data_IF_288203239866
#
_entry.id   IF_288203239866
#
_cell.length_a   1.000
_cell.length_b   1.000
_cell.length_c   1.000
_cell.angle_alpha   90.00
_cell.angle_beta   90.00
_cell.angle_gamma   90.00
#
_symmetry.space_group_name_H-M   'P 1'
#
loop_
_entity.id
_entity.type
_entity.pdbx_description
1 polymer ?
#
# COMPACT_ATOMS: atom_id res chain seq x y z
N UNK A 1 -11.40 32.73 18.88
CA UNK A 1 -10.83 31.63 19.31
C UNK A 1 -9.61 31.62 18.40
N UNK A 2 -8.38 31.84 18.49
CA UNK A 2 -7.55 31.26 17.36
C UNK A 2 -7.33 29.15 17.34
N UNK A 3 -7.71 29.02 16.37
CA UNK A 3 -7.53 27.98 16.25
C UNK A 3 -5.71 27.56 15.70
N UNK A 4 -4.58 26.56 16.34
CA UNK A 4 -3.56 26.60 15.40
C UNK A 4 -3.47 26.35 14.10
N UNK A 5 -2.47 26.95 13.48
CA UNK A 5 -2.82 26.52 12.31
C UNK A 5 -1.20 25.55 11.52
N UNK A 6 -0.58 25.96 12.82
CA UNK A 6 0.80 25.15 12.57
C UNK A 6 1.25 24.03 13.42
N UNK A 7 1.44 22.96 13.29
CA UNK A 7 2.03 21.50 13.68
C UNK A 7 3.52 22.02 13.68
N UNK A 8 4.42 22.58 13.50
CA UNK A 8 5.79 22.02 13.34
C UNK A 8 6.61 22.23 14.45
N UNK A 9 7.71 21.11 14.82
CA UNK A 9 7.81 21.06 15.72
C UNK A 9 9.82 21.15 15.84
N UNK A 10 10.32 22.05 16.05
CA UNK A 10 11.34 22.78 16.50
C UNK A 10 12.18 21.31 17.06
N UNK A 11 12.95 20.85 15.54
CA UNK A 11 13.95 19.99 15.99
C UNK A 11 15.05 19.90 17.10
N UNK A 12 15.30 20.86 17.41
CA UNK A 12 16.54 21.38 18.25
C UNK A 12 15.78 21.81 20.14
N UNK A 13 14.30 21.75 20.28
CA UNK A 13 13.68 21.64 21.58
C UNK A 13 12.74 20.81 21.72
N UNK A 14 12.03 19.81 20.42
CA UNK A 14 11.30 19.11 20.58
C UNK A 14 9.99 19.40 20.74
N UNK A 15 9.40 20.61 20.71
CA UNK A 15 8.81 21.73 20.59
C UNK A 15 7.60 22.28 19.38
N UNK A 16 6.31 22.63 19.76
CA UNK A 16 5.68 23.19 18.76
C UNK A 16 6.48 24.88 18.48
N UNK A 17 6.51 24.77 17.26
CA UNK A 17 6.72 26.49 16.91
C UNK A 17 6.29 27.88 17.39
N UNK A 18 6.11 28.77 17.75
CA UNK A 18 5.42 29.16 18.43
C UNK A 18 4.38 30.12 16.99
N UNK A 19 3.21 30.48 17.38
CA UNK A 19 1.84 30.52 16.17
C UNK A 19 1.57 31.88 16.81
N UNK A 20 1.74 33.01 16.47
CA UNK A 20 1.27 34.75 16.56
C UNK A 20 0.06 35.28 15.65
N UNK A 21 -0.36 35.49 16.09
CA UNK A 21 -1.67 36.62 15.83
C UNK A 21 -1.59 37.98 15.67
N UNK A 22 -1.76 38.55 14.57
CA UNK A 22 -2.32 39.85 15.21
C UNK A 22 -3.48 40.29 15.34
N UNK A 23 -4.09 40.55 16.85
CA UNK A 23 -4.68 41.31 17.30
C UNK A 23 -4.90 42.55 16.62
N UNK A 24 -5.73 43.22 15.83
CA UNK A 24 -6.14 44.36 15.63
C UNK A 24 -7.05 45.13 16.52
N UNK A 25 -6.85 46.27 17.25
CA UNK A 25 -8.34 46.79 18.32
C UNK A 25 -8.22 46.82 19.19
N UNK A 26 -7.02 46.35 20.26
CA UNK A 26 -7.51 47.23 21.85
C UNK A 26 -5.59 47.58 22.08
N UNK A 27 -5.31 48.64 22.80
CA UNK A 27 -4.66 49.39 23.22
C UNK A 27 -3.87 48.61 24.47
N UNK A 28 -3.27 47.78 24.94
CA UNK A 28 -2.67 47.46 25.86
C UNK A 28 -1.46 47.79 26.09
N UNK A 29 -1.76 49.42 27.12
CA UNK A 29 -0.87 50.53 27.53
C UNK A 29 -0.54 49.84 29.30
N UNK A 30 -0.30 48.55 29.82
CA UNK A 30 -0.23 48.25 30.87
C UNK A 30 0.04 46.29 31.28
N UNK A 31 0.84 46.34 30.34
CA UNK A 31 2.20 45.28 31.18
C UNK A 31 3.65 46.01 30.69
N UNK A 32 4.64 45.86 31.31
CA UNK A 32 6.07 46.44 31.25
C UNK A 32 6.16 45.78 29.73
N UNK A 33 6.67 46.28 29.32
CA UNK A 33 7.76 45.35 28.06
C UNK A 33 8.80 45.19 28.76
N UNK A 34 9.17 43.58 28.93
CA UNK A 34 10.45 42.92 29.22
C UNK A 34 11.38 43.92 28.00
N UNK A 35 12.39 44.52 28.21
CA UNK A 35 13.24 45.15 27.53
C UNK A 35 14.35 44.07 26.63
N UNK A 36 13.76 44.21 25.52
CA UNK A 36 14.22 42.97 24.89
C UNK A 36 15.42 43.14 24.30
N UNK A 37 16.71 43.12 25.62
CA UNK A 37 18.01 43.35 25.65
C UNK A 37 18.94 42.25 25.68
N UNK A 38 18.08 40.98 26.01
CA UNK A 38 18.52 39.62 25.77
C UNK A 38 17.25 38.83 25.16
N UNK A 39 16.21 39.30 24.37
CA UNK A 39 15.46 38.40 23.31
C UNK A 39 16.90 38.23 22.05
N UNK A 40 17.17 37.00 22.29
CA UNK A 40 18.63 36.12 21.65
C UNK A 40 17.62 35.81 20.23
N UNK A 41 17.88 36.53 19.34
CA UNK A 41 17.92 37.03 17.70
C UNK A 41 16.37 35.99 17.71
N UNK A 42 15.11 36.62 17.60
CA UNK A 42 14.24 36.16 17.45
C UNK A 42 14.50 35.13 16.03
N UNK A 43 14.35 33.68 16.11
CA UNK A 43 15.07 32.69 15.45
C UNK A 43 13.99 32.68 14.10
N UNK A 44 14.78 33.56 13.02
CA UNK A 44 13.45 34.04 11.77
C UNK A 44 12.74 32.44 11.41
N UNK A 45 11.87 32.84 11.54
CA UNK A 45 11.30 31.68 10.93
C UNK A 45 11.66 31.35 9.42
N UNK A 46 11.82 30.19 8.81
CA UNK A 46 12.43 29.74 7.68
C UNK A 46 11.00 30.31 7.09
N UNK A 47 11.54 31.11 5.84
CA UNK A 47 10.43 31.68 4.85
C UNK A 47 9.70 30.56 4.19
N UNK A 48 8.12 30.18 4.70
CA UNK A 48 7.49 28.94 4.08
C UNK A 48 6.60 29.31 2.41
N UNK A 49 7.27 28.28 1.67
CA UNK A 49 6.65 28.35 0.64
C UNK A 49 5.17 27.44 0.31
N UNK A 50 4.55 28.47 -0.57
CA UNK A 50 3.36 27.66 -0.64
C UNK A 50 3.38 26.66 -1.75
N UNK A 51 3.12 25.94 -1.57
CA UNK A 51 2.28 24.32 -2.39
C UNK A 51 1.65 24.63 -3.02
N UNK A 52 0.91 24.42 -4.26
CA UNK A 52 -0.23 24.67 -5.16
C UNK A 52 -0.25 24.39 -6.55
N UNK A 53 -1.47 24.27 -6.95
CA UNK A 53 -1.43 24.24 -8.83
C UNK A 53 -1.21 25.61 -9.15
N UNK A 54 -0.82 25.72 -10.21
CA UNK A 54 -0.29 26.89 -11.04
C UNK A 54 -1.25 27.11 -12.43
N UNK A 55 -2.28 27.88 -12.23
CA UNK A 55 -2.68 28.35 -13.82
C UNK A 55 -2.02 27.94 -15.01
N UNK A 56 -0.86 28.69 -15.30
CA UNK A 56 0.29 28.73 -16.15
C UNK A 56 0.66 27.68 -16.58
N UNK A 57 0.80 26.72 -15.51
CA UNK A 57 1.11 24.98 -15.58
C UNK A 57 -0.35 24.22 -15.82
N UNK A 58 -1.19 24.58 -15.98
CA UNK A 58 -2.76 23.90 -16.55
C UNK A 58 -2.25 22.27 -17.15
N UNK A 59 -1.35 23.03 -18.48
CA UNK A 59 -1.42 21.68 -19.26
C UNK A 59 -0.42 20.61 -19.00
N UNK A 60 -0.03 20.75 -17.07
CA UNK A 60 0.79 19.41 -17.20
C UNK A 60 -0.62 19.11 -15.71
N UNK A 61 -1.22 19.24 -15.75
CA UNK A 61 -2.71 18.78 -14.61
C UNK A 61 -2.88 17.32 -15.05
N UNK A 62 -2.67 16.15 -13.88
CA UNK A 62 -2.85 15.03 -14.03
C UNK A 62 -4.35 14.63 -12.92
N UNK A 63 -5.20 13.89 -13.63
CA UNK A 63 -6.12 13.37 -13.19
C UNK A 63 -5.51 11.52 -12.83
N UNK A 64 -6.66 11.39 -11.55
CA UNK A 64 -6.94 9.73 -11.82
C UNK A 64 -7.87 8.95 -10.79
N UNK A 65 -8.20 8.05 -11.42
CA UNK A 65 -9.75 7.66 -10.19
C UNK A 65 -9.31 7.40 -9.18
N UNK A 66 -10.49 7.48 -8.48
CA UNK A 66 -10.38 7.66 -7.19
C UNK A 66 -11.25 6.60 -6.87
N UNK A 67 -10.39 5.17 -6.30
CA UNK A 67 -11.23 3.67 -6.43
C UNK A 67 -11.10 3.77 -4.95
N UNK A 68 -12.50 3.42 -4.47
CA UNK A 68 -12.45 2.87 -2.94
C UNK A 68 -12.48 0.97 -2.49
N UNK A 69 -12.76 0.83 -4.03
CA UNK A 69 -12.83 -0.99 -3.90
C UNK A 69 -12.94 -1.41 -5.12
N UNK A 70 -12.53 -2.80 -5.49
CA UNK A 70 -12.00 -3.25 -6.74
C UNK A 70 -13.02 -4.23 -6.34
N UNK A 71 -14.24 -4.73 -7.44
CA UNK A 71 -14.93 -6.01 -7.05
C UNK A 71 -15.38 -6.09 -8.16
N UNK A 72 -15.16 -7.83 -8.28
CA UNK A 72 -15.13 -9.04 -9.35
C UNK A 72 -16.19 -9.69 -9.47
N UNK A 73 -16.77 -9.91 -10.47
CA UNK A 73 -17.57 -10.97 -10.99
C UNK A 73 -17.28 -11.88 -10.86
N UNK A 74 -17.46 -13.24 -10.34
CA UNK A 74 -16.57 -14.42 -10.46
C UNK A 74 -16.74 -15.27 -11.56
N UNK A 75 -16.40 -16.06 -12.49
CA UNK A 75 -16.37 -17.18 -13.14
C UNK A 75 -17.42 -18.47 -12.29
N UNK A 76 -17.74 -19.28 -13.03
CA UNK A 76 -18.48 -20.42 -12.27
C UNK A 76 -17.16 -21.47 -11.98
N UNK A 77 -16.31 -21.69 -12.49
CA UNK A 77 -14.88 -22.32 -12.07
C UNK A 77 -13.73 -21.41 -12.05
N UNK A 78 -13.31 -21.60 -11.00
CA UNK A 78 -11.97 -21.25 -10.09
C UNK A 78 -10.69 -22.40 -10.69
N UNK A 79 -9.91 -21.67 -11.55
CA UNK A 79 -8.63 -21.22 -11.80
C UNK A 79 -7.51 -20.76 -10.84
N UNK A 80 -6.50 -21.52 -10.59
CA UNK A 80 -5.21 -20.68 -9.75
C UNK A 80 -4.44 -21.48 -10.57
N UNK A 81 -3.01 -20.20 -11.43
CA UNK A 81 -2.07 -20.37 -12.21
C UNK A 81 -0.80 -20.34 -11.06
N UNK A 82 -1.08 -21.45 -10.55
CA UNK A 82 0.40 -21.69 -9.63
C UNK A 82 1.96 -20.80 -9.57
N UNK A 83 1.98 -20.62 -11.59
CA UNK A 83 2.83 -20.12 -11.82
C UNK A 83 2.89 -18.40 -11.29
N UNK A 84 2.08 -17.70 -11.60
CA UNK A 84 1.72 -16.51 -11.07
C UNK A 84 1.61 -16.42 -9.11
N UNK A 85 1.39 -17.14 -8.66
CA UNK A 85 0.96 -16.90 -7.73
C UNK A 85 2.27 -16.68 -6.76
N UNK A 86 2.51 -15.50 -6.50
CA UNK A 86 3.69 -15.28 -5.19
C UNK A 86 3.89 -15.99 -4.28
N UNK A 87 5.25 -16.45 -3.83
CA UNK A 87 5.32 -17.19 -2.73
C UNK A 87 4.83 -16.73 -1.72
N UNK A 88 4.23 -17.22 -0.41
CA UNK A 88 4.05 -16.89 0.59
C UNK A 88 5.03 -17.15 1.80
N UNK A 89 5.70 -16.90 2.56
CA UNK A 89 6.84 -16.60 3.41
C UNK A 89 5.83 -16.50 4.65
N UNK A 90 6.18 -17.32 5.21
CA UNK A 90 5.89 -17.79 6.70
C UNK A 90 7.05 -17.97 7.61
N UNK A 91 6.89 -17.26 8.94
CA UNK A 91 8.38 -17.12 9.94
C UNK A 91 8.08 -18.48 10.47
N UNK A 92 9.11 -18.77 10.90
CA UNK A 92 9.14 -20.11 11.58
C UNK A 92 9.29 -19.52 13.32
N UNK A 93 8.43 -19.91 14.07
CA UNK A 93 8.79 -19.33 15.64
C UNK A 93 9.48 -19.91 16.31
N UNK A 94 10.69 -19.53 17.04
CA UNK A 94 11.32 -20.76 17.56
C UNK A 94 10.54 -21.27 18.99
N UNK A 95 10.23 -20.45 19.31
CA UNK A 95 8.59 -20.91 20.78
C UNK A 95 7.38 -20.78 19.99
N UNK A 96 6.73 -21.86 20.46
CA UNK A 96 5.26 -21.93 20.92
C UNK A 96 4.40 -21.36 22.31
N UNK A 97 3.72 -20.26 22.14
CA UNK A 97 2.81 -20.04 23.41
C UNK A 97 1.86 -20.92 23.75
N UNK A 98 1.85 -20.15 25.01
CA UNK A 98 0.18 -21.03 25.30
C UNK A 98 -0.48 -21.01 24.90
N UNK A 99 -0.94 -19.15 24.42
CA UNK A 99 -1.58 -18.73 23.61
C UNK A 99 -1.88 -19.51 22.24
N UNK A 100 -0.95 -19.89 21.54
CA UNK A 100 -0.63 -20.79 20.29
C UNK A 100 -1.49 -21.66 20.54
N UNK A 101 -0.94 -22.45 21.35
CA UNK A 101 -1.06 -24.02 21.49
C UNK A 101 -2.77 -23.74 21.75
N UNK A 102 -3.11 -23.20 22.67
CA UNK A 102 -4.57 -22.89 22.54
C UNK A 102 -5.44 -22.62 21.67
N UNK A 103 -4.82 -21.77 20.50
CA UNK A 103 -5.39 -21.44 19.02
C UNK A 103 -5.16 -22.60 18.35
N UNK A 104 -4.00 -23.94 18.90
CA UNK A 104 -4.30 -24.80 17.74
C UNK A 104 -5.17 -25.93 18.47
N UNK A 105 -5.14 -26.28 19.56
CA UNK A 105 -5.92 -27.34 20.47
C UNK A 105 -7.64 -27.30 20.32
N UNK A 106 -8.17 -25.86 20.17
CA UNK A 106 -8.98 -25.48 20.47
C UNK A 106 -9.92 -25.19 21.50
N UNK A 107 -9.03 -24.31 22.49
CA UNK A 107 -9.04 -23.80 23.30
C UNK A 107 -9.66 -24.88 25.01
N UNK A 108 -9.38 -25.65 24.89
CA UNK A 108 -10.19 -26.53 26.31
C UNK A 108 -9.10 -27.66 26.63
N UNK A 109 -7.83 -27.17 26.13
CA UNK A 109 -6.79 -28.17 27.20
C UNK A 109 -5.79 -27.85 27.94
N UNK A 110 -5.78 -28.35 28.79
CA UNK A 110 -4.33 -27.95 29.96
C UNK A 110 -3.46 -27.89 29.70
N UNK A 111 -3.05 -26.71 29.24
CA UNK A 111 -1.42 -26.36 28.80
C UNK A 111 -0.36 -26.34 29.63
N UNK A 112 -0.47 -27.06 30.86
CA UNK A 112 0.27 -26.73 32.47
C UNK A 112 1.59 -27.05 32.06
N UNK A 113 1.82 -28.39 30.99
CA UNK A 113 3.04 -28.67 31.10
C UNK A 113 3.44 -29.22 29.44
N UNK A 114 4.58 -28.30 28.69
CA UNK A 114 4.25 -28.42 27.30
C UNK A 114 5.91 -29.39 27.05
N UNK A 115 5.75 -30.79 26.43
CA UNK A 115 6.92 -31.29 26.19
C UNK A 115 7.23 -31.26 24.67
N UNK A 116 8.49 -32.08 23.78
CA UNK A 116 8.47 -32.12 22.60
C UNK A 116 7.63 -33.46 22.24
N UNK A 117 6.62 -34.49 23.17
CA UNK A 117 5.77 -35.39 22.96
C UNK A 117 4.55 -34.54 22.20
N UNK A 118 4.16 -33.28 23.09
CA UNK A 118 2.57 -33.10 22.61
C UNK A 118 2.64 -31.73 21.50
N UNK A 119 4.16 -31.48 20.22
CA UNK A 119 3.52 -31.30 19.22
C UNK A 119 3.64 -32.40 18.26
N UNK A 120 4.24 -33.58 18.23
CA UNK A 120 3.89 -34.68 17.38
C UNK A 120 2.64 -34.88 17.62
N UNK A 121 1.54 -35.18 19.18
CA UNK A 121 0.66 -35.20 19.26
C UNK A 121 -0.53 -34.07 18.70
N UNK A 122 0.17 -32.84 18.76
CA UNK A 122 -1.15 -31.86 18.02
C UNK A 122 -0.90 -32.09 16.42
N UNK A 123 0.25 -32.50 15.97
CA UNK A 123 0.41 -33.21 14.62
C UNK A 123 -0.62 -33.80 13.94
N UNK A 124 -0.40 -35.20 15.11
CA UNK A 124 -1.17 -36.09 14.67
C UNK A 124 -3.03 -36.00 14.51
N UNK A 125 -3.30 -34.63 15.62
CA UNK A 125 -4.31 -34.42 16.03
C UNK A 125 -5.49 -33.43 14.36
N UNK A 126 -3.94 -32.54 13.95
CA UNK A 126 -4.23 -31.54 12.65
C UNK A 126 -3.60 -32.00 11.69
N UNK A 127 -3.83 -33.21 11.13
CA UNK A 127 -3.73 -33.33 9.65
C UNK A 127 -3.80 -32.06 8.65
N UNK A 128 -2.51 -32.69 7.86
CA UNK A 128 -3.54 -31.50 6.27
C UNK A 128 -4.58 -31.26 6.11
N UNK A 129 -5.25 -32.04 5.97
CA UNK A 129 -6.87 -32.71 5.67
C UNK A 129 -7.92 -31.70 6.40
N UNK A 130 -7.29 -31.22 7.93
CA UNK A 130 -8.09 -30.51 8.96
C UNK A 130 -7.91 -29.09 8.37
N UNK A 131 -6.31 -28.67 8.14
CA UNK A 131 -6.47 -27.41 7.90
C UNK A 131 -6.37 -27.10 6.26
N UNK A 132 -6.62 -27.94 4.86
CA UNK A 132 -7.62 -27.64 4.21
C UNK A 132 -8.69 -27.14 4.33
N UNK A 133 -9.51 -28.00 4.80
CA UNK A 133 -11.07 -28.32 5.00
C UNK A 133 -11.45 -26.40 5.83
N UNK A 134 -10.52 -26.24 6.91
CA UNK A 134 -11.32 -24.95 7.78
C UNK A 134 -10.50 -23.85 6.64
N UNK A 135 -9.27 -24.03 6.18
CA UNK A 135 -9.34 -22.89 5.11
C UNK A 135 -10.19 -22.79 4.18
N UNK A 136 -10.73 -23.87 3.87
CA UNK A 136 -11.72 -24.07 3.02
C UNK A 136 -12.61 -23.67 2.95
N UNK A 137 -13.78 -23.44 4.63
CA UNK A 137 -14.62 -22.85 4.59
C UNK A 137 -14.59 -21.42 5.26
N UNK A 138 -13.18 -21.07 5.17
CA UNK A 138 -13.33 -19.45 5.28
C UNK A 138 -13.09 -19.36 3.97
N UNK A 139 -12.39 -19.32 3.06
CA UNK A 139 -12.44 -19.01 1.96
C UNK A 139 -13.41 -18.89 1.15
N UNK A 140 -14.76 -20.37 1.57
CA UNK A 140 -16.07 -20.23 0.17
C UNK A 140 -16.93 -19.36 1.61
N UNK A 141 -17.06 -19.11 2.67
CA UNK A 141 -17.89 -18.18 3.22
C UNK A 141 -17.38 -16.53 2.81
N UNK A 142 -16.53 -16.45 2.48
CA UNK A 142 -15.84 -15.12 1.77
C UNK A 142 -16.60 -15.32 0.27
N UNK A 143 -16.81 -15.88 -0.39
CA UNK A 143 -16.99 -16.51 -2.13
C UNK A 143 -18.43 -16.67 -2.38
N UNK A 144 -18.92 -17.11 -0.84
CA UNK A 144 -20.77 -18.15 -1.64
C UNK A 144 -21.67 -17.18 -1.91
N UNK A 145 -21.02 -15.33 -1.05
CA UNK A 145 -22.71 -14.59 -1.28
C UNK A 145 -22.39 -14.64 -2.87
N UNK A 146 -21.29 -14.28 -3.37
CA UNK A 146 -21.04 -13.64 -4.88
C UNK A 146 -20.95 -14.65 -5.79
N UNK A 147 -20.67 -15.55 -5.62
CA UNK A 147 -20.00 -16.68 -6.75
C UNK A 147 -21.31 -17.51 -7.37
N UNK A 148 -21.85 -17.47 -9.06
CA UNK A 148 -22.83 -18.16 -9.58
C UNK A 148 -23.23 -19.11 -9.51
N UNK A 149 -22.63 -20.58 -9.08
CA UNK A 149 -23.14 -21.70 -8.84
C UNK A 149 -23.02 -22.21 -7.76
N UNK A 150 -23.63 -23.69 -7.59
CA UNK A 150 -23.59 -24.88 -6.94
C UNK A 150 -22.65 -24.46 -5.61
N UNK A 151 -23.02 -23.96 -4.20
CA UNK A 151 -22.22 -24.25 -2.92
C UNK A 151 -21.59 -25.30 -3.35
N UNK A 152 -21.68 -26.93 -3.63
CA UNK A 152 -21.02 -28.18 -3.46
C UNK A 152 -20.09 -27.93 -4.45
N UNK A 153 -19.90 -27.37 -5.79
CA UNK A 153 -19.11 -26.90 -6.62
C UNK A 153 -18.20 -26.45 -6.40
N UNK A 154 -18.51 -25.07 -5.62
CA UNK A 154 -17.84 -24.00 -5.01
C UNK A 154 -16.73 -24.39 -4.27
N UNK A 155 -17.59 -25.47 -3.17
CA UNK A 155 -16.61 -25.95 -2.02
C UNK A 155 -15.64 -26.96 -2.53
N UNK A 156 -15.84 -27.98 -3.76
CA UNK A 156 -15.16 -28.64 -4.38
C UNK A 156 -13.75 -28.74 -5.19
N UNK A 157 -13.84 -26.64 -5.33
CA UNK A 157 -12.57 -25.85 -6.74
C UNK A 157 -12.18 -25.25 -5.66
N UNK A 158 -12.43 -25.27 -4.28
CA UNK A 158 -11.35 -23.63 -3.30
C UNK A 158 -10.62 -25.18 -2.30
N UNK A 159 -11.29 -26.43 -2.17
CA UNK A 159 -10.51 -27.33 -1.37
C UNK A 159 -9.57 -28.25 -2.56
N UNK A 160 -9.49 -28.18 -4.22
CA UNK A 160 -8.32 -28.39 -4.74
C UNK A 160 -7.43 -27.47 -4.90
N UNK A 161 -7.81 -26.07 -5.04
CA UNK A 161 -7.01 -24.75 -5.14
C UNK A 161 -6.27 -24.90 -3.66
N UNK A 162 -6.48 -25.18 -2.55
CA UNK A 162 -6.24 -25.63 -1.03
C UNK A 162 -4.70 -26.46 -0.90
N UNK A 163 -5.52 -27.65 -1.91
CA UNK A 163 -4.53 -28.83 -1.61
C UNK A 163 -3.59 -28.41 -2.50
N UNK A 164 -3.57 -27.87 -3.59
CA UNK A 164 -2.41 -27.66 -4.97
C UNK A 164 -1.48 -26.80 -4.06
N UNK A 165 -2.15 -25.44 -3.23
CA UNK A 165 -1.46 -24.59 -3.37
C UNK A 165 -0.78 -24.94 -1.79
N UNK A 166 -1.37 -25.78 -1.10
CA UNK A 166 -0.53 -25.91 0.21
C UNK A 166 0.72 -27.20 -0.25
N UNK A 167 0.47 -28.31 -1.02
CA UNK A 167 1.46 -28.65 -1.65
C UNK A 167 2.62 -28.47 -2.83
N UNK A 168 2.33 -27.19 -3.20
CA UNK A 168 3.01 -26.39 -3.80
C UNK A 168 3.96 -25.80 -3.43
N UNK A 169 5.44 -25.67 -4.31
CA UNK A 169 6.62 -24.53 -3.83
C UNK A 169 6.37 -23.52 -3.00
N UNK A 170 5.24 -22.85 -3.23
CA UNK A 170 4.82 -21.34 -2.84
C UNK A 170 5.12 -21.29 -1.29
N UNK A 171 4.82 -22.24 -0.59
CA UNK A 171 5.32 -21.86 1.25
C UNK A 171 6.54 -21.95 1.46
N UNK A 172 7.09 -20.41 1.56
CA UNK A 172 8.30 -20.59 2.08
C UNK A 172 8.32 -20.54 3.84
N UNK A 173 8.95 -21.56 4.36
CA UNK A 173 9.11 -21.19 6.03
C UNK A 173 10.75 -20.66 5.87
N UNK A 174 10.93 -19.60 7.01
CA UNK A 174 11.84 -18.84 7.44
C UNK A 174 12.44 -19.01 8.89
N UNK A 175 13.52 -19.55 9.64
CA UNK A 175 14.90 -19.66 8.20
C UNK A 175 14.56 -21.33 7.46
N UNK A 176 14.82 -21.14 6.37
CA UNK A 176 14.77 -22.39 5.16
C UNK A 176 15.82 -23.72 5.94
N UNK A 177 16.30 -23.77 6.95
CA UNK A 177 16.81 -25.03 7.61
C UNK A 177 16.33 -25.03 8.62
N UNK A 178 16.37 -26.29 9.00
CA UNK A 178 16.05 -26.60 10.36
C UNK A 178 14.80 -26.87 11.36
N UNK A 179 13.50 -27.23 10.19
CA UNK A 179 12.60 -28.08 11.02
C UNK A 179 11.94 -28.99 9.95
N UNK A 180 11.22 -29.56 10.38
CA UNK A 180 10.72 -30.92 10.63
C UNK A 180 9.33 -31.23 9.93
N UNK A 181 8.39 -31.80 9.27
CA UNK A 181 7.61 -31.72 8.91
C UNK A 181 6.45 -31.20 10.42
N UNK A 182 6.24 -31.32 11.11
CA UNK A 182 5.75 -31.11 12.59
C UNK A 182 5.45 -29.98 12.73
N UNK A 183 6.91 -29.25 12.53
CA UNK A 183 6.86 -27.81 12.81
C UNK A 183 6.68 -27.07 11.46
N UNK A 184 6.51 -27.39 10.22
CA UNK A 184 6.06 -26.86 8.73
C UNK A 184 4.64 -26.89 9.05
N UNK A 185 3.85 -28.13 9.74
CA UNK A 185 2.19 -28.29 9.63
C UNK A 185 2.03 -27.02 10.89
N UNK A 186 2.60 -27.11 11.74
CA UNK A 186 2.33 -26.17 13.27
C UNK A 186 2.00 -24.63 12.80
N UNK A 187 3.53 -24.41 12.09
CA UNK A 187 3.87 -22.86 11.75
C UNK A 187 3.02 -22.52 10.26
N UNK A 188 2.38 -23.57 9.76
CA UNK A 188 0.74 -23.23 8.77
C UNK A 188 -0.33 -23.15 9.85
N UNK A 189 -0.66 -23.66 11.00
CA UNK A 189 -1.47 -23.72 11.69
C UNK A 189 -1.73 -22.33 12.04
N UNK A 190 -0.69 -21.95 12.73
CA UNK A 190 -0.37 -20.51 13.35
C UNK A 190 -0.85 -19.38 12.61
N UNK A 191 -0.40 -19.37 11.13
CA UNK A 191 -0.52 -18.58 10.10
C UNK A 191 -1.74 -18.73 9.36
N UNK A 192 -2.48 -19.54 9.58
CA UNK A 192 -3.48 -20.25 8.81
C UNK A 192 -4.78 -18.97 8.12
N UNK A 193 -4.93 -17.89 8.76
CA UNK A 193 -5.56 -16.72 8.48
C UNK A 193 -4.47 -16.00 7.07
N UNK A 194 -3.41 -16.02 7.07
CA UNK A 194 -2.72 -15.53 6.29
C UNK A 194 -2.24 -16.41 5.24
N UNK A 195 -2.76 -17.66 5.42
CA UNK A 195 -2.90 -18.64 4.55
C UNK A 195 -4.12 -18.41 3.60
N UNK A 196 -5.14 -18.43 4.32
CA UNK A 196 -6.44 -18.16 3.67
C UNK A 196 -6.14 -16.72 3.12
N UNK A 197 -6.23 -15.75 3.89
CA UNK A 197 -5.98 -13.98 2.91
C UNK A 197 -4.86 -14.15 1.41
N UNK A 198 -3.78 -15.13 1.68
CA UNK A 198 -3.07 -15.03 0.28
C UNK A 198 -3.59 -15.71 -0.78
N UNK A 199 -4.03 -16.76 -0.37
CA UNK A 199 -5.30 -17.87 -1.74
C UNK A 199 -6.41 -16.93 -1.74
N UNK A 200 -6.58 -16.64 -0.99
CA UNK A 200 -7.79 -15.53 -1.21
C UNK A 200 -7.58 -14.36 -2.45
N UNK A 201 -6.79 -13.71 -2.21
CA UNK A 201 -6.05 -12.90 -3.04
C UNK A 201 -5.35 -13.12 -4.50
N UNK A 202 -4.97 -14.71 -4.31
CA UNK A 202 -4.73 -15.24 -5.69
C UNK A 202 -5.73 -15.53 -6.56
N UNK A 203 -7.27 -16.04 -5.90
CA UNK A 203 -7.65 -16.53 -6.62
C UNK A 203 -8.75 -15.35 -7.36
N UNK A 204 -9.05 -14.51 -6.73
CA UNK A 204 -10.15 -13.49 -6.86
C UNK A 204 -9.54 -12.60 -8.30
N UNK A 205 -8.16 -12.09 -8.45
CA UNK A 205 -7.84 -11.06 -9.61
C UNK A 205 -8.05 -11.86 -11.22
N UNK A 206 -7.94 -13.38 -10.74
CA UNK A 206 -7.27 -14.65 -11.85
C UNK A 206 -8.56 -14.92 -12.55
N UNK A 207 -10.00 -15.34 -11.69
CA UNK A 207 -11.17 -15.60 -11.91
C UNK A 207 -12.03 -14.76 -11.90
N UNK A 208 -12.17 -13.73 -12.33
CA UNK A 208 -12.90 -12.46 -12.76
C UNK A 208 -13.55 -12.60 -14.04
N UNK A 209 -14.76 -12.69 -14.37
CA UNK A 209 -15.15 -12.34 -15.73
C UNK A 209 -15.33 -10.97 -15.91
N UNK A 210 -15.73 -10.38 -14.88
CA UNK A 210 -15.99 -8.56 -15.02
C UNK A 210 -15.32 -8.12 -13.64
N UNK A 211 -14.72 -6.84 -14.35
CA UNK A 211 -14.50 -5.95 -12.67
C UNK A 211 -14.74 -4.46 -13.11
N UNK A 212 -15.56 -4.67 -11.21
CA UNK A 212 -16.10 -2.98 -11.60
C UNK A 212 -15.33 -2.02 -10.49
N UNK A 213 -15.06 -0.68 -10.91
CA UNK A 213 -14.57 -0.40 -9.57
C UNK A 213 -15.64 0.03 -8.82
N UNK A 214 -15.58 0.67 -7.64
CA UNK A 214 -16.31 1.28 -6.45
C UNK A 214 -15.55 2.52 -6.47
N UNK A 215 -16.01 3.68 -6.19
CA UNK A 215 -15.73 5.55 -6.55
C UNK A 215 -15.52 5.76 -5.00
N UNK A 216 -14.64 6.24 -4.62
CA UNK A 216 -14.63 7.08 -3.06
C UNK A 216 -15.72 7.71 -2.85
N UNK A 217 -16.32 8.70 -4.38
CA UNK A 217 -17.29 9.72 -4.37
C UNK A 217 -17.96 9.38 -5.73
N UNK A 218 -19.44 8.63 -5.54
CA UNK A 218 -19.88 8.58 -7.32
C UNK A 218 -20.12 9.68 -8.29
N UNK A 219 -20.21 10.71 -7.12
CA UNK A 219 -20.38 12.38 -7.76
C UNK A 219 -19.06 12.89 -8.10
N UNK A 220 -17.77 12.60 -7.78
CA UNK A 220 -16.61 13.08 -8.03
C UNK A 220 -15.52 11.60 -8.19
N UNK A 221 -15.82 10.81 -9.13
CA UNK A 221 -15.18 9.63 -9.13
C UNK A 221 -13.17 10.20 -9.56
N UNK A 222 -13.03 11.56 -9.97
CA UNK A 222 -11.62 11.80 -10.26
C UNK A 222 -11.38 12.71 -9.61
N UNK A 223 -10.28 12.27 -9.05
CA UNK A 223 -9.37 13.37 -8.72
C UNK A 223 -8.09 14.07 -9.28
N UNK A 224 -7.65 14.98 -9.32
CA UNK A 224 -6.74 16.06 -10.24
C UNK A 224 -5.96 16.56 -9.36
N UNK A 225 -4.62 16.59 -9.83
CA UNK A 225 -3.25 17.87 -9.45
C UNK A 225 -4.31 19.42 -8.96
N UNK A 226 -5.33 19.79 -9.68
CA UNK A 226 -5.98 20.64 -9.56
C UNK A 226 -6.93 21.07 -8.18
N UNK A 227 -6.82 19.85 -8.09
CA UNK A 227 -7.74 19.66 -6.51
C UNK A 227 -7.09 20.10 -5.21
N UNK A 228 -5.70 19.91 -5.06
CA UNK A 228 -5.13 20.37 -4.22
C UNK A 228 -5.30 21.61 -3.43
N UNK A 229 -5.85 21.33 -2.62
CA UNK A 229 -5.38 22.81 -0.92
C UNK A 229 -4.45 23.49 -1.04
N UNK A 230 -4.29 24.18 -1.42
CA UNK A 230 -2.52 24.98 -1.25
C UNK A 230 -2.26 25.22 -0.16
N UNK A 231 -1.15 24.65 0.52
CA UNK A 231 0.05 24.44 1.85
C UNK A 231 0.94 24.92 2.05
N UNK A 232 1.61 25.15 2.91
CA UNK A 232 3.13 25.61 3.28
C UNK A 232 3.92 24.69 3.89
N UNK A 233 5.19 25.06 3.67
CA UNK A 233 6.66 24.34 3.97
C UNK A 233 7.29 25.10 3.97
N UNK A 234 8.35 24.68 4.92
CA UNK A 234 9.74 25.38 5.30
C UNK A 234 11.04 24.42 4.35
N UNK A 235 10.67 22.73 4.18
CA UNK A 235 11.15 21.99 3.43
C UNK A 235 12.41 22.40 2.35
N UNK A 236 13.33 21.83 2.38
CA UNK A 236 13.73 21.25 0.90
C UNK A 236 13.09 21.33 -0.46
N UNK A 237 13.01 22.13 -1.46
CA UNK A 237 12.30 22.00 -2.68
C UNK A 237 13.00 22.12 -3.90
N UNK A 238 12.07 21.58 -5.03
CA UNK A 238 13.10 21.85 -6.25
C UNK A 238 11.96 22.60 -7.45
N UNK A 239 12.37 23.13 -8.48
CA UNK A 239 11.46 23.97 -9.06
C UNK A 239 11.06 22.18 -10.12
N UNK A 240 9.99 22.17 -10.32
CA UNK A 240 9.29 21.11 -11.31
C UNK A 240 8.62 21.86 -12.48
N UNK A 241 9.61 21.43 -13.85
CA UNK A 241 8.70 22.17 -14.88
C UNK A 241 7.63 21.86 -15.83
N UNK A 242 7.44 20.32 -15.55
CA UNK A 242 6.53 19.67 -16.32
C UNK A 242 5.52 18.82 -15.37
N UNK A 243 5.11 19.56 -14.57
CA UNK A 243 3.99 19.40 -13.24
C UNK A 243 3.60 20.46 -12.95
N UNK A 244 1.85 20.66 -12.77
CA UNK A 244 1.01 21.37 -12.42
C UNK A 244 1.19 22.56 -11.15
N UNK A 245 2.00 21.41 -10.01
CA UNK A 245 2.34 21.99 -8.97
C UNK A 245 3.67 22.88 -9.26
N UNK A 246 3.59 24.19 -7.91
CA UNK A 246 4.84 24.95 -8.30
C UNK A 246 5.96 24.53 -8.11
N UNK A 247 6.23 23.70 -7.05
CA UNK A 247 7.37 22.78 -6.56
C UNK A 247 7.00 21.59 -5.72
N UNK A 248 8.05 20.52 -5.86
CA UNK A 248 8.26 19.59 -5.77
C UNK A 248 9.17 19.30 -4.72
N UNK A 249 8.62 19.01 -3.18
CA UNK A 249 9.01 19.19 -1.70
C UNK A 249 9.58 17.65 -2.08
N UNK A 250 10.96 17.79 -1.33
CA UNK A 250 12.12 16.60 -1.38
C UNK A 250 12.60 16.68 0.07
N UNK A 251 12.08 15.11 0.81
CA UNK A 251 12.80 14.60 1.96
C UNK A 251 14.19 14.28 2.12
N UNK A 252 14.61 13.89 0.52
CA UNK A 252 15.87 13.12 0.62
C UNK A 252 16.42 13.39 -0.94
N UNK A 253 17.67 13.04 -0.91
CA UNK A 253 18.46 13.15 -2.41
C UNK A 253 17.72 12.27 -3.29
N UNK A 254 17.28 11.20 -3.37
CA UNK A 254 16.56 10.42 -3.76
C UNK A 254 15.67 11.32 -4.74
N UNK A 255 14.44 11.76 -3.93
CA UNK A 255 13.45 12.53 -4.13
C UNK A 255 13.26 13.80 -5.89
N UNK A 256 15.29 14.54 -5.40
CA UNK A 256 15.70 15.40 -5.92
C UNK A 256 16.08 15.01 -7.31
N UNK A 257 16.65 13.87 -7.09
CA UNK A 257 17.22 12.81 -8.47
C UNK A 257 15.85 12.98 -9.10
N UNK A 258 15.11 12.07 -8.47
CA UNK A 258 14.21 11.68 -9.26
C UNK A 258 13.47 12.76 -10.28
N UNK A 259 12.92 13.88 -9.16
CA UNK A 259 12.17 14.93 -9.56
C UNK A 259 13.28 15.69 -11.12
N UNK A 260 14.57 15.67 -10.69
CA UNK A 260 15.43 16.51 -11.58
C UNK A 260 15.39 15.58 -13.48
N UNK A 261 15.17 13.97 -13.03
CA UNK A 261 15.92 12.94 -13.96
C UNK A 261 13.76 13.25 -15.22
N UNK A 262 12.59 13.20 -14.25
CA UNK A 262 11.32 13.22 -14.80
C UNK A 262 11.71 14.49 -15.38
N UNK A 263 11.71 15.69 -15.01
CA UNK A 263 11.55 16.95 -15.87
C UNK A 263 12.66 16.71 -17.05
N UNK A 264 13.71 16.17 -16.95
CA UNK A 264 14.48 16.57 -18.43
C UNK A 264 13.97 15.50 -19.54
N UNK A 265 13.28 14.34 -18.53
CA UNK A 265 13.13 12.70 -19.72
C UNK A 265 12.77 13.32 -20.92
N UNK A 266 12.77 12.97 -22.19
CA UNK A 266 12.03 13.66 -23.43
C UNK A 266 10.78 12.45 -23.23
N UNK A 267 10.55 10.81 -22.97
CA UNK A 267 9.08 10.45 -22.73
C UNK A 267 8.41 11.09 -21.90
N UNK A 268 8.75 11.89 -20.78
CA UNK A 268 8.12 12.50 -19.86
C UNK A 268 7.34 13.60 -20.42
N UNK A 269 5.89 13.42 -20.35
CA UNK A 269 4.89 14.67 -20.74
C UNK A 269 4.58 15.92 -19.25
N UNK A 270 4.09 14.88 -18.73
CA UNK A 270 3.81 15.61 -16.80
C UNK A 270 4.15 14.89 -15.72
N UNK A 271 4.33 15.59 -14.53
CA UNK A 271 4.30 14.40 -13.60
C UNK A 271 4.39 15.27 -12.40
N UNK A 272 3.90 14.14 -11.37
CA UNK A 272 3.90 14.84 -10.08
C UNK A 272 4.39 13.60 -8.74
N UNK A 273 4.65 14.51 -7.43
CA UNK A 273 4.78 13.77 -6.50
C UNK A 273 4.04 13.52 -5.85
N UNK A 274 3.31 12.37 -5.57
CA UNK A 274 2.35 11.79 -4.10
C UNK A 274 1.46 12.59 -3.38
N UNK A 275 1.83 14.39 -2.94
CA UNK A 275 1.85 14.76 -2.07
C UNK A 275 0.61 16.03 -1.98
N UNK A 276 -0.43 15.69 -1.15
CA UNK A 276 -0.88 15.78 -0.12
C UNK A 276 -2.33 16.10 -1.33
N UNK A 277 -1.73 15.35 -2.52
CA UNK A 277 -2.82 14.90 -3.49
C UNK A 277 -4.94 14.01 -3.47
N UNK A 278 -4.08 13.27 -2.44
CA UNK A 278 -5.03 12.06 -1.66
C UNK A 278 -4.71 10.82 -2.83
N UNK A 279 -4.54 10.95 -3.72
CA UNK A 279 -3.89 9.40 -4.54
C UNK A 279 -3.35 8.30 -3.55
N UNK A 280 -4.07 7.42 -3.52
CA UNK A 280 -3.72 6.09 -2.89
C UNK A 280 -4.80 4.74 -3.25
N UNK A 281 -3.71 3.73 -3.20
CA UNK A 281 -4.38 2.32 -3.10
C UNK A 281 -4.53 1.58 -2.11
N UNK A 282 -5.84 1.16 -1.55
CA UNK A 282 -6.52 0.28 -0.27
C UNK A 282 -6.22 -0.99 -0.85
N UNK A 283 -5.25 -1.20 0.50
CA UNK A 283 -4.64 -2.39 0.39
C UNK A 283 -4.85 -2.90 1.68
N UNK A 284 -5.02 -4.39 1.88
CA UNK A 284 -5.13 -5.26 3.08
C UNK A 284 -4.10 -5.87 3.23
N UNK A 285 -3.28 -5.98 4.64
CA UNK A 285 -2.66 -6.30 5.37
C UNK A 285 -2.30 -6.91 6.57
N UNK A 286 -2.20 -8.20 7.09
CA UNK A 286 -1.74 -8.88 8.39
C UNK A 286 -4.05 -9.18 8.76
N UNK A 287 -5.01 -8.53 7.83
CA UNK A 287 -6.30 -8.62 8.17
C UNK A 287 -6.56 -7.18 8.73
N UNK A 288 -5.80 -6.29 8.27
CA UNK A 288 -6.43 -4.63 8.80
C UNK A 288 -6.84 -4.07 7.13
N UNK A 289 -7.20 -3.31 7.02
CA UNK A 289 -7.22 -2.03 5.81
C UNK A 289 -6.37 -0.65 5.88
N UNK A 290 -5.51 -1.24 5.30
CA UNK A 290 -4.73 0.54 4.94
C UNK A 290 -4.98 0.92 3.75
N UNK A 291 -4.41 2.24 3.43
CA UNK A 291 -4.13 3.27 1.96
C UNK A 291 -2.77 3.22 2.14
N UNK A 292 -2.09 2.95 0.76
CA UNK A 292 -0.73 2.80 0.47
C UNK A 292 -1.10 4.06 -0.82
N UNK A 293 0.02 5.37 -0.45
CA UNK A 293 0.46 6.24 -1.51
C UNK A 293 2.00 6.37 -2.06
N UNK A 294 1.73 6.09 -3.51
CA UNK A 294 3.00 5.76 -4.37
C UNK A 294 3.35 7.41 -4.62
N UNK A 295 4.53 6.99 -4.36
CA UNK A 295 5.59 8.33 -4.43
C UNK A 295 5.58 9.22 -5.86
N UNK A 296 5.33 8.67 -6.60
CA UNK A 296 5.19 9.96 -8.26
C UNK A 296 3.75 8.98 -9.34
N UNK A 297 3.11 9.99 -9.93
CA UNK A 297 2.62 9.83 -10.73
C UNK A 297 3.14 10.39 -11.94
N UNK A 298 2.86 9.84 -13.14
CA UNK A 298 3.65 10.27 -14.59
C UNK A 298 3.22 10.34 -15.58
N UNK A 299 2.53 10.94 -16.63
CA UNK A 299 2.10 10.59 -17.76
C UNK A 299 3.28 10.81 -18.79
N UNK A 300 3.40 9.80 -19.46
CA UNK A 300 4.24 9.69 -20.95
C UNK A 300 3.40 10.44 -22.29
N UNK A 301 4.90 10.61 -22.91
CA UNK A 301 3.96 11.54 -24.27
C UNK A 301 3.40 10.56 -25.18
N UNK A 302 3.42 9.06 -24.84
CA UNK A 302 2.43 8.08 -25.73
C UNK A 302 1.56 8.17 -25.10
N UNK A 303 0.89 8.45 -23.78
CA UNK A 303 -0.38 8.81 -23.46
C UNK A 303 -0.21 7.82 -21.89
N UNK A 304 0.39 7.13 -21.82
CA UNK A 304 0.27 5.95 -20.66
C UNK A 304 0.76 6.67 -19.83
N UNK A 305 0.14 6.83 -18.54
CA UNK A 305 0.21 6.61 -17.02
C UNK A 305 1.28 5.81 -16.91
N UNK A 306 2.46 6.01 -15.14
CA UNK A 306 2.75 5.20 -14.69
C UNK A 306 2.86 6.07 -13.23
N UNK A 307 2.31 4.81 -12.74
CA UNK A 307 2.48 5.09 -11.04
C UNK A 307 4.16 4.39 -10.99
N UNK A 308 5.13 5.55 -9.86
CA UNK A 308 6.55 4.99 -9.98
C UNK A 308 6.70 5.24 -8.58
N UNK A 309 7.31 3.69 -7.62
CA UNK A 309 7.57 4.14 -6.28
C UNK A 309 9.13 3.89 -6.32
N UNK A 310 9.84 4.44 -5.06
CA UNK A 310 11.12 4.91 -4.93
C UNK A 310 11.20 3.95 -3.74
N UNK A 311 11.78 3.06 -3.53
CA UNK A 311 12.89 2.10 -2.28
C UNK A 311 13.65 1.68 -2.19
N UNK A 312 14.30 2.01 -0.95
CA UNK A 312 15.83 1.64 -0.67
C UNK A 312 15.60 -0.09 -0.20
N UNK A 313 14.71 -0.76 0.26
CA UNK A 313 14.24 -2.07 0.94
C UNK A 313 13.11 -2.57 0.45
N UNK A 314 12.90 -3.74 0.04
CA UNK A 314 11.90 -5.19 -0.39
C UNK A 314 11.78 -5.52 0.50
N UNK A 315 10.81 -4.70 1.40
CA UNK A 315 10.18 -5.85 2.52
C UNK A 315 9.03 -6.52 2.05
N UNK A 316 8.34 -7.18 2.91
CA UNK A 316 7.49 -8.32 2.86
C UNK A 316 6.01 -7.11 2.59
N UNK A 317 5.64 -6.71 3.46
CA UNK A 317 4.77 -5.16 3.23
C UNK A 317 4.83 -4.37 2.27
N UNK A 318 5.86 -4.22 1.61
CA UNK A 318 6.23 -3.48 0.11
C UNK A 318 5.79 -4.62 -1.09
N UNK A 319 6.08 -5.60 -1.21
CA UNK A 319 5.49 -6.67 -1.98
C UNK A 319 4.03 -7.00 -1.52
N UNK A 320 3.16 -7.30 -0.49
CA UNK A 320 2.09 -6.95 -0.72
C UNK A 320 1.49 -5.91 -1.34
N UNK A 321 2.13 -3.95 -1.15
CA UNK A 321 1.47 -3.05 -1.85
C UNK A 321 1.60 -3.32 -3.06
N UNK A 322 2.73 -3.46 -3.58
CA UNK A 322 3.08 -3.59 -5.13
C UNK A 322 1.88 -5.10 -5.58
N UNK A 323 1.67 -5.78 -4.99
CA UNK A 323 0.55 -6.41 -5.98
C UNK A 323 -0.68 -6.00 -5.88
N UNK A 324 -1.33 -5.29 -4.60
CA UNK A 324 -2.36 -4.34 -5.20
C UNK A 324 -2.60 -3.32 -5.95
N UNK A 325 -1.05 -2.48 -6.12
CA UNK A 325 -0.90 -1.58 -7.18
C UNK A 325 -1.31 -2.43 -8.61
N UNK A 326 -0.51 -3.59 -8.95
CA UNK A 326 -0.57 -4.20 -10.17
C UNK A 326 -2.03 -4.67 -10.28
N UNK A 327 -2.94 -4.96 -9.20
CA UNK A 327 -4.32 -5.27 -9.27
C UNK A 327 -4.87 -3.94 -9.98
N UNK A 328 -5.01 -2.72 -8.93
CA UNK A 328 -5.13 -1.67 -9.48
C UNK A 328 -5.33 -1.19 -10.68
N UNK A 329 -4.02 -1.39 -11.41
CA UNK A 329 -3.79 -0.90 -12.85
C UNK A 329 -4.44 -2.01 -13.69
N UNK A 330 -4.21 -3.48 -13.36
CA UNK A 330 -5.16 -3.89 -14.31
C UNK A 330 -6.82 -3.69 -14.32
N UNK A 331 -7.31 -3.12 -12.88
CA UNK A 331 -8.88 -2.87 -12.77
C UNK A 331 -9.34 -1.42 -13.58
N UNK A 332 -8.13 -0.68 -13.58
CA UNK A 332 -8.16 0.92 -14.42
C UNK A 332 -7.89 0.37 -15.56
N UNK A 333 -7.49 -0.38 -16.61
CA UNK A 333 -6.82 -0.85 -17.83
C UNK A 333 -8.11 -1.68 -18.30
N UNK A 334 -9.02 -2.25 -17.56
CA UNK A 334 -10.05 -3.38 -17.95
C UNK A 334 -11.41 -1.88 -18.38
N UNK A 335 -11.53 -1.53 -17.44
CA UNK A 335 -12.81 -0.59 -17.17
C UNK A 335 -12.47 0.48 -18.34
N UNK A 336 -11.08 0.97 -18.68
CA UNK A 336 -10.85 1.44 -19.79
C UNK A 336 -11.32 3.28 -19.85
N UNK A 337 -11.81 3.61 -19.05
CA UNK A 337 -12.42 4.97 -18.81
C UNK A 337 -11.37 5.91 -18.31
N UNK A 338 -10.77 5.85 -18.04
CA UNK A 338 -9.29 6.59 -16.88
C UNK A 338 -7.82 6.29 -18.00
N UNK A 339 -7.53 5.94 -19.38
CA UNK A 339 -6.66 6.11 -20.20
C UNK A 339 -5.82 4.72 -19.63
N UNK A 340 -4.22 4.25 -20.14
CA UNK A 340 -3.72 3.36 -19.83
C UNK A 340 -2.58 3.30 -18.71
N UNK A 341 -2.83 2.66 -17.64
CA UNK A 341 -1.62 2.79 -16.69
C UNK A 341 -0.80 1.40 -16.88
N UNK A 342 0.47 2.13 -16.16
CA UNK A 342 1.35 0.73 -15.81
C UNK A 342 2.10 1.06 -14.11
N UNK A 343 2.78 0.43 -13.53
CA UNK A 343 3.74 0.72 -12.29
C UNK A 343 4.67 0.02 -12.61
N UNK A 344 5.41 0.46 -11.62
CA UNK A 344 6.97 -0.10 -11.92
C UNK A 344 7.73 0.21 -10.49
N UNK A 345 8.74 -0.08 -9.79
CA UNK A 345 9.55 0.57 -8.76
C UNK A 345 10.88 0.99 -9.13
N UNK A 346 11.48 2.02 -8.33
CA UNK A 346 12.80 1.68 -8.51
C UNK A 346 13.64 1.56 -7.48
N UNK A 347 14.54 0.99 -7.04
CA UNK A 347 15.28 0.65 -6.13
C UNK A 347 16.56 1.49 -6.18
N UNK A 348 16.98 2.21 -6.91
CA UNK A 348 17.93 3.19 -7.08
C UNK A 348 17.49 4.44 -7.78
N UNK A 349 17.48 5.76 -8.01
CA UNK A 349 16.97 6.41 -8.61
C UNK A 349 17.41 6.75 -10.27
N UNK A 350 18.87 5.98 -10.19
CA UNK A 350 19.53 5.42 -11.43
C UNK A 350 18.43 4.67 -12.65
N UNK A 351 17.81 4.17 -11.80
CA UNK A 351 16.70 3.00 -12.35
C UNK A 351 16.22 3.98 -12.99
N UNK A 352 15.35 4.90 -12.90
CA UNK A 352 14.34 5.79 -13.02
C UNK A 352 14.40 5.87 -14.85
N UNK A 353 15.18 6.36 -15.56
CA UNK A 353 15.43 6.28 -17.05
C UNK A 353 14.82 5.02 -17.71
N UNK A 354 15.24 3.53 -17.50
CA UNK A 354 15.13 1.91 -17.36
C UNK A 354 13.49 2.13 -17.06
N UNK A 355 13.22 2.42 -16.10
CA UNK A 355 11.61 2.12 -15.52
C UNK A 355 10.57 3.06 -16.69
N UNK A 356 10.96 3.82 -16.73
CA UNK A 356 10.47 5.00 -17.82
C UNK A 356 10.58 4.48 -19.23
N UNK A 357 11.18 4.01 -19.54
CA UNK A 357 11.74 2.74 -20.91
C UNK A 357 10.57 1.77 -21.07
N UNK A 358 11.06 0.91 -20.07
CA UNK A 358 9.76 -0.20 -20.08
C UNK A 358 8.06 0.26 -19.82
N UNK A 359 7.94 1.31 -19.29
CA UNK A 359 6.38 1.51 -19.33
C UNK A 359 6.32 2.60 -20.73
N UNK A 360 7.01 2.64 -21.14
CA UNK A 360 6.75 3.85 -22.56
C UNK A 360 6.42 2.72 -23.93
N UNK A 361 7.27 1.24 -23.33
CA UNK A 361 6.72 0.22 -24.58
C UNK A 361 5.87 -1.12 -23.69
N UNK A 362 5.28 -0.43 -23.05
CA UNK A 362 3.54 -1.09 -22.27
C UNK A 362 2.68 -1.51 -23.33
N UNK A 363 2.66 -2.84 -23.73
CA UNK A 363 1.89 -3.42 -24.52
C UNK A 363 1.09 -3.98 -23.44
N UNK A 364 -0.04 -3.88 -23.40
CA UNK A 364 -1.55 -4.43 -23.52
C UNK A 364 -1.50 -5.45 -24.27
N UNK A 365 -1.66 -6.87 -24.29
CA UNK A 365 -2.24 -7.85 -25.23
C UNK A 365 -3.30 -8.41 -24.79
#
# INVERSE_FOLDING_TARGET
>A
MHRRTDYDVDEKTGLFTPDYVNIFGVPFTFMPHETTEEAGRTRTQSPKYVIEPRPEKQQFELQWPKIARIEYEMKPTLSLDMRRVRPLELILRETITRADMAKILGGNVDTSETTPIDLTTIADQFRMQKITFNTAIEVFERMNPKWPGSKEQLLSQIISIIEDFLESEKIHIIPEVGYDDVRRLITMVLNMSKIVEHIWNAIEPNNAESTKLVFEDDHRPIGSTGDMIPWYTGKPRVDAKKCHINFCVCDSSWESTAAFELDRNPKVASWVKNDHLGFGIHYIFQGERHRYRPDFIILLTNGIHLVLEIKGQDTEQARVKRGFLEDWVKAVNYDGRFGKWTCDVSFDPADIPGAIGKAYNYNTD
#
